data_IF_788678000208
#
_entry.id   IF_788678000208
#
_cell.length_a   1.000
_cell.length_b   1.000
_cell.length_c   1.000
_cell.angle_alpha   90.00
_cell.angle_beta   90.00
_cell.angle_gamma   90.00
#
_symmetry.space_group_name_H-M   'P 1'
#
loop_
_entity.id
_entity.type
_entity.pdbx_description
1 polymer ?
#
# COMPACT_ATOMS: atom_id res chain seq x y z
N UNK A 1 6.64 -19.50 -7.03
CA UNK A 1 5.35 -18.94 -7.16
C UNK A 1 6.00 -17.43 -7.90
N UNK A 2 5.23 -16.65 -8.37
CA UNK A 2 5.80 -15.16 -8.67
C UNK A 2 4.73 -14.55 -7.12
N UNK A 3 5.71 -13.33 -6.74
CA UNK A 3 5.07 -12.47 -5.98
C UNK A 3 3.25 -12.01 -6.06
N UNK A 4 2.56 -12.61 -5.66
CA UNK A 4 1.03 -11.82 -5.96
C UNK A 4 1.43 -10.30 -5.35
N UNK A 5 1.59 -9.31 -6.33
CA UNK A 5 1.66 -7.96 -6.07
C UNK A 5 0.16 -7.33 -6.00
N UNK A 6 -1.15 -8.24 -6.11
CA UNK A 6 -2.62 -7.96 -6.59
C UNK A 6 -2.89 -7.40 -7.41
N UNK A 7 -1.67 -7.09 -8.67
CA UNK A 7 -2.15 -6.63 -9.95
C UNK A 7 -1.40 -5.04 -9.97
N UNK A 8 -0.31 -4.64 -8.61
CA UNK A 8 0.25 -3.51 -8.78
C UNK A 8 1.49 -3.30 -9.60
N UNK A 9 1.91 -2.76 -10.02
CA UNK A 9 2.91 -2.53 -11.53
C UNK A 9 3.69 -1.54 -10.98
N UNK A 10 4.76 -1.40 -11.68
CA UNK A 10 5.51 0.23 -11.90
C UNK A 10 4.56 1.19 -12.19
N UNK A 11 3.76 1.00 -13.02
CA UNK A 11 3.14 2.28 -13.38
C UNK A 11 1.68 2.88 -12.44
N UNK A 12 2.22 2.26 -11.25
CA UNK A 12 1.16 3.08 -10.47
C UNK A 12 1.85 3.66 -9.54
N UNK A 13 3.49 3.56 -9.36
CA UNK A 13 4.43 4.83 -8.85
C UNK A 13 3.33 6.59 -8.77
N UNK A 14 3.57 6.81 -7.59
CA UNK A 14 3.30 8.26 -7.82
C UNK A 14 1.78 8.44 -8.15
N UNK A 15 1.00 7.26 -7.87
CA UNK A 15 -0.79 7.65 -8.18
C UNK A 15 -1.56 7.55 -6.52
N UNK A 16 -2.45 8.04 -6.70
CA UNK A 16 -3.13 7.84 -5.45
C UNK A 16 -3.94 7.33 -5.47
N UNK A 17 -4.06 6.18 -4.37
CA UNK A 17 -4.47 5.15 -4.24
C UNK A 17 -5.64 4.64 -3.14
N UNK A 18 -6.50 4.25 -3.36
CA UNK A 18 -7.10 3.64 -1.74
C UNK A 18 -6.55 1.86 -1.51
N UNK A 19 -6.17 1.79 -0.60
CA UNK A 19 -5.69 0.52 -0.25
C UNK A 19 -6.31 0.01 1.08
N UNK A 20 -7.10 -1.08 1.25
CA UNK A 20 -7.65 -1.45 2.49
C UNK A 20 -6.74 -2.69 2.90
N UNK A 21 -6.60 -3.17 3.89
CA UNK A 21 -6.05 -4.10 5.22
C UNK A 21 -6.46 -4.91 5.35
N UNK A 22 -5.95 -5.79 5.70
CA UNK A 22 -6.82 -6.89 6.38
C UNK A 22 -7.04 -6.68 7.77
N UNK A 23 -6.93 -5.90 8.56
CA UNK A 23 -7.73 -5.43 9.74
C UNK A 23 -8.81 -4.75 9.46
N UNK A 24 -9.13 -3.96 8.44
CA UNK A 24 -10.44 -3.26 7.51
C UNK A 24 -10.02 -1.88 7.55
N UNK A 25 -8.41 -1.61 8.01
CA UNK A 25 -8.55 -0.27 7.97
C UNK A 25 -8.47 0.40 6.02
N UNK A 26 -8.91 1.54 5.80
CA UNK A 26 -9.49 1.97 4.75
C UNK A 26 -7.88 3.39 4.57
N UNK A 27 -6.58 3.56 3.97
CA UNK A 27 -5.86 4.13 3.70
C UNK A 27 -5.79 4.95 2.18
N UNK A 28 -6.19 6.33 2.19
CA UNK A 28 -5.75 7.28 0.84
C UNK A 28 -4.52 7.16 0.91
N UNK A 29 -3.41 6.58 0.16
CA UNK A 29 -2.28 6.63 0.33
C UNK A 29 -1.73 7.79 -1.54
N UNK A 30 -0.27 7.91 -1.88
CA UNK A 30 0.42 8.00 -2.90
C UNK A 30 1.84 6.92 -2.81
N UNK A 31 1.17 5.72 -3.61
CA UNK A 31 2.17 4.99 -3.87
C UNK A 31 3.64 5.89 -4.19
N UNK A 32 4.78 5.65 -3.14
CA UNK A 32 6.25 5.95 -3.37
C UNK A 32 6.98 4.86 -4.07
N UNK A 33 7.11 3.42 -3.44
CA UNK A 33 7.97 2.41 -3.64
C UNK A 33 7.36 0.46 -3.98
N UNK A 34 7.71 0.25 -4.55
CA UNK A 34 6.74 -1.26 -4.36
C UNK A 34 8.17 -2.02 -4.79
N UNK A 35 8.09 -2.85 -3.50
CA UNK A 35 9.46 -3.89 -3.81
C UNK A 35 8.67 -5.20 -3.32
N UNK A 36 9.45 -5.54 -4.52
CA UNK A 36 9.12 -7.02 -5.19
C UNK A 36 10.40 -8.21 -5.07
N UNK A 37 10.48 -8.90 -4.68
CA UNK A 37 11.64 -10.01 -4.02
C UNK A 37 11.75 -11.38 -5.11
N UNK A 38 12.39 -11.69 -5.33
CA UNK A 38 12.63 -12.94 -6.17
C UNK A 38 11.55 -14.31 -5.58
N UNK A 39 11.67 -14.22 -4.28
CA UNK A 39 10.92 -15.30 -3.17
C UNK A 39 9.77 -14.14 -2.61
N UNK A 40 8.12 -15.14 -2.40
CA UNK A 40 7.61 -14.69 -1.08
C UNK A 40 8.62 -14.27 0.43
N UNK A 41 9.30 -13.46 0.41
CA UNK A 41 10.12 -13.06 1.11
C UNK A 41 9.76 -11.93 2.11
N UNK A 42 9.06 -11.78 3.51
CA UNK A 42 8.45 -11.09 4.09
C UNK A 42 9.13 -9.71 3.95
N UNK A 43 10.00 -9.14 3.07
CA UNK A 43 10.47 -7.66 2.10
C UNK A 43 9.16 -7.69 1.14
N UNK A 44 8.43 -8.07 0.92
CA UNK A 44 7.58 -7.79 -0.45
C UNK A 44 6.59 -6.48 0.09
N UNK A 45 6.19 -5.70 -0.58
CA UNK A 45 5.60 -4.89 -0.14
C UNK A 45 5.18 -3.69 -0.77
N UNK A 46 4.73 -2.61 -0.05
CA UNK A 46 4.37 -1.10 -0.81
C UNK A 46 5.05 -0.18 0.29
N UNK A 47 5.92 0.64 -0.33
CA UNK A 47 6.35 1.96 0.47
C UNK A 47 5.35 3.18 0.09
N UNK A 48 4.61 4.10 1.32
CA UNK A 48 3.97 4.82 0.21
C UNK A 48 3.70 6.03 1.59
N UNK A 49 3.46 7.65 0.87
CA UNK A 49 2.81 8.05 2.01
C UNK A 49 1.72 8.39 1.99
N UNK A 50 0.92 8.26 2.99
CA UNK A 50 -0.13 8.43 3.86
C UNK A 50 -0.78 9.86 3.48
N UNK A 51 -2.19 10.36 3.01
CA UNK A 51 -2.59 11.20 3.11
C UNK A 51 -4.02 11.38 3.39
N UNK A 52 -4.86 10.09 3.63
CA UNK A 52 -6.00 9.82 5.23
C UNK A 52 -5.92 8.42 5.42
N UNK A 53 -6.59 7.97 6.55
CA UNK A 53 -7.09 6.67 6.95
C UNK A 53 -8.29 6.75 7.82
N UNK A 54 -9.25 6.06 7.43
CA UNK A 54 -10.28 6.00 8.79
C UNK A 54 -10.46 5.56 9.76
N UNK A 55 -8.92 5.29 10.39
CA UNK A 55 -8.59 5.02 11.33
C UNK A 55 -8.46 6.30 12.23
N UNK A 56 -9.21 6.51 13.54
CA UNK A 56 -8.70 7.86 14.09
C UNK A 56 -8.03 7.58 15.49
N UNK A 57 -7.37 6.38 15.91
CA UNK A 57 -6.54 5.88 16.79
C UNK A 57 -5.36 6.59 17.00
N UNK A 58 -4.78 7.03 15.71
CA UNK A 58 -3.43 8.08 15.64
C UNK A 58 -1.96 7.39 15.48
N UNK A 59 -2.21 6.09 15.52
CA UNK A 59 -1.27 5.43 14.72
C UNK A 59 -0.44 5.94 13.77
N UNK A 60 -1.15 6.60 12.55
CA UNK A 60 -0.55 6.86 11.14
C UNK A 60 -1.00 8.48 11.26
N UNK A 61 0.43 8.99 11.13
CA UNK A 61 0.35 10.68 10.73
C UNK A 61 -0.15 10.80 9.34
N UNK A 62 -0.98 12.07 8.71
CA UNK A 62 -0.84 11.82 7.30
C UNK A 62 0.64 12.82 6.95
N UNK A 63 0.78 12.50 5.63
CA UNK A 63 2.03 12.98 5.43
C UNK A 63 3.42 12.66 5.47
N UNK A 64 3.42 11.18 6.35
CA UNK A 64 4.71 10.36 6.59
C UNK A 64 4.67 9.43 5.68
N UNK A 65 5.62 8.83 5.82
CA UNK A 65 5.68 7.24 4.47
C UNK A 65 5.60 6.19 5.05
N UNK A 66 4.76 5.24 5.15
CA UNK A 66 4.86 3.90 5.81
C UNK A 66 5.26 3.01 4.64
N UNK A 67 5.55 1.57 5.24
CA UNK A 67 5.59 0.41 4.81
C UNK A 67 4.39 -1.01 5.02
N UNK A 68 4.00 -1.78 4.18
CA UNK A 68 3.51 -2.19 4.40
C UNK A 68 3.58 -3.50 3.34
N UNK A 69 3.22 -4.78 3.74
CA UNK A 69 3.63 -6.09 2.92
C UNK A 69 2.27 -6.26 2.77
N UNK A 70 2.76 -7.31 1.06
CA UNK A 70 1.36 -7.42 -0.22
C UNK A 70 0.69 -7.86 1.01
N UNK A 71 0.83 -8.98 1.82
CA UNK A 71 -0.15 -10.25 2.63
C UNK A 71 -0.97 -9.27 3.54
N UNK A 72 -0.71 -8.07 4.17
CA UNK A 72 -1.56 -7.16 4.71
C UNK A 72 -2.68 -6.69 3.81
N UNK A 73 -2.19 -6.82 2.87
CA UNK A 73 -3.07 -5.64 2.18
C UNK A 73 -4.41 -6.77 1.61
N UNK A 74 -5.60 -6.33 1.24
CA UNK A 74 -6.46 -7.60 0.38
C UNK A 74 -7.30 -6.81 -0.75
N UNK A 75 -7.12 -5.38 -0.95
CA UNK A 75 -7.58 -4.61 -2.13
C UNK A 75 -6.86 -3.22 -2.49
N UNK A 76 -6.77 -3.01 -3.25
CA UNK A 76 -6.65 -1.56 -3.99
C UNK A 76 -7.17 -1.22 -4.70
N UNK A 77 -7.56 -0.12 -5.05
CA UNK A 77 -8.14 0.80 -5.85
C UNK A 77 -7.72 2.00 -6.54
N UNK A 78 -6.95 2.41 -7.30
CA UNK A 78 -6.43 3.53 -7.94
C UNK A 78 -7.59 5.13 -8.62
N UNK A 79 -6.86 5.93 -7.31
CA UNK A 79 -8.09 6.64 -7.16
C UNK A 79 -7.58 7.67 -8.89
N UNK A 80 -8.12 8.01 -9.88
CA UNK A 80 -8.01 8.74 -10.68
C UNK A 80 -8.36 10.10 -10.11
N UNK A 81 -7.53 10.58 -10.53
CA UNK A 81 -7.93 12.66 -10.46
C UNK A 81 -8.53 13.09 -11.54
#
# INVERSE_FOLDING_TARGET
MPVDTLGLTQDHLGKRMRVELADGESLEIRLHELTVCAKPEPCCGITYILLSSNRSDGKRESGAAYWTPFREIEKFKVLED
#
